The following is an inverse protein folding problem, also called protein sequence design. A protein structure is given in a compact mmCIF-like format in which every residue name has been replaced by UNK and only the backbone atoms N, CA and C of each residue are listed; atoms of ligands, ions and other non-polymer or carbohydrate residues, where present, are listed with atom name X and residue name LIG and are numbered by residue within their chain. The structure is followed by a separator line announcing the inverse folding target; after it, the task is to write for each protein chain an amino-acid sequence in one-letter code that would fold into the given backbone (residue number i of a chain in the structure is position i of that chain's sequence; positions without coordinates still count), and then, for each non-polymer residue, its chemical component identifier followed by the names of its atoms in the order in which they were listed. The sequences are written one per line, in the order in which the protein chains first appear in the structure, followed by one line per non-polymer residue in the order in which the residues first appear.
data_IF_927817250398
#
_entry.id   IF_927817250398
#
_cell.length_a   1.000
_cell.length_b   1.000
_cell.length_c   1.000
_cell.angle_alpha   90.00
_cell.angle_beta   90.00
_cell.angle_gamma   90.00
#
_symmetry.space_group_name_H-M   'P 1'
#
loop_
_entity.id
_entity.type
_entity.pdbx_description
1 polymer ?
#
# COMPACT_ATOMS: atom_id res chain seq x y z
N UNK A 1 6.53 -14.62 34.16
CA UNK A 1 7.39 -14.55 35.32
C UNK A 1 7.16 -13.40 36.35
N UNK A 2 6.50 -13.68 36.88
CA UNK A 2 5.90 -12.88 38.40
C UNK A 2 6.82 -12.31 39.06
N UNK A 3 6.86 -10.99 39.10
CA UNK A 3 7.99 -10.08 40.05
C UNK A 3 8.65 -9.57 39.03
N UNK A 4 9.03 -9.58 37.32
CA UNK A 4 9.87 -8.99 36.92
C UNK A 4 9.21 -7.38 36.48
N UNK A 5 9.97 -6.40 37.39
CA UNK A 5 9.57 -5.26 36.77
C UNK A 5 9.90 -4.83 35.29
N UNK A 6 9.18 -4.66 34.63
CA UNK A 6 9.07 -4.04 33.31
C UNK A 6 9.77 -2.78 33.01
N UNK A 7 10.60 -2.69 32.64
CA UNK A 7 11.38 -0.81 32.82
C UNK A 7 10.05 -0.24 31.17
N UNK A 8 9.75 0.21 31.81
CA UNK A 8 8.40 0.94 31.01
C UNK A 8 8.80 2.28 30.31
N UNK A 9 10.44 3.27 30.37
CA UNK A 9 10.88 3.73 29.92
C UNK A 9 11.66 3.18 28.55
N UNK A 10 11.93 2.21 28.19
CA UNK A 10 12.74 1.58 27.90
C UNK A 10 11.95 0.32 26.53
N UNK A 11 11.03 -0.14 27.19
CA UNK A 11 10.24 -0.87 26.88
C UNK A 11 8.74 -0.66 26.52
N UNK A 12 8.55 0.82 26.57
CA UNK A 12 7.15 1.54 26.43
C UNK A 12 6.75 1.92 24.77
N UNK A 13 6.37 3.05 24.78
CA UNK A 13 6.05 3.53 23.74
C UNK A 13 6.68 4.15 22.82
N UNK A 14 6.91 3.56 21.84
CA UNK A 14 8.04 4.37 20.89
C UNK A 14 7.78 5.50 19.84
N UNK A 15 8.68 6.30 19.52
CA UNK A 15 7.94 7.42 18.66
C UNK A 15 8.68 7.40 17.31
N UNK A 16 8.76 6.83 15.53
CA UNK A 16 9.49 7.28 15.31
C UNK A 16 9.78 8.63 14.38
N UNK A 17 10.66 9.37 14.42
CA UNK A 17 10.49 10.66 13.78
C UNK A 17 10.59 10.63 12.46
N UNK A 18 9.65 11.47 11.78
CA UNK A 18 9.14 11.41 9.91
C UNK A 18 10.86 11.57 9.55
N UNK A 19 11.57 12.21 10.19
CA UNK A 19 13.10 12.59 9.44
C UNK A 19 13.92 11.50 9.47
N UNK A 20 13.45 10.34 10.41
CA UNK A 20 14.15 8.83 10.74
C UNK A 20 13.52 8.17 10.36
N UNK A 21 13.15 8.16 9.11
CA UNK A 21 12.55 6.66 8.48
C UNK A 21 13.71 6.11 7.51
N UNK A 22 13.76 4.83 7.74
CA UNK A 22 14.58 3.73 6.73
C UNK A 22 14.32 3.78 5.57
N UNK A 23 15.09 4.40 4.73
CA UNK A 23 14.56 4.13 3.43
C UNK A 23 15.65 2.86 2.83
N UNK A 24 16.48 2.08 3.34
CA UNK A 24 16.91 0.63 3.18
C UNK A 24 16.18 -0.62 3.13
N UNK A 25 14.67 -0.35 2.54
CA UNK A 25 13.77 -1.16 2.53
C UNK A 25 13.55 -1.54 1.26
N UNK A 26 12.93 -3.10 1.09
CA UNK A 26 12.47 -3.35 -0.35
C UNK A 26 12.03 -2.09 -1.23
N UNK A 27 12.22 -1.96 -2.30
CA UNK A 27 11.70 -1.23 -3.06
C UNK A 27 11.33 -1.53 -4.55
N UNK A 28 9.98 -0.93 -4.99
CA UNK A 28 9.32 -1.24 -6.27
C UNK A 28 9.52 -0.26 -7.22
N UNK A 29 9.74 0.01 -8.60
CA UNK A 29 10.05 0.65 -9.56
C UNK A 29 8.34 1.53 -9.69
N UNK A 30 8.41 2.75 -9.79
CA UNK A 30 7.91 3.78 -9.90
C UNK A 30 7.60 4.16 -8.41
N UNK A 31 7.91 3.83 -7.28
CA UNK A 31 7.96 4.19 -6.09
C UNK A 31 9.00 3.96 -4.86
N UNK A 32 8.93 4.90 -4.20
CA UNK A 32 10.05 4.99 -2.85
C UNK A 32 8.85 4.41 -1.94
N UNK A 33 10.03 3.53 -1.01
CA UNK A 33 9.19 3.29 0.61
C UNK A 33 10.11 3.65 1.47
N UNK A 34 9.62 4.20 2.51
CA UNK A 34 10.33 4.20 3.69
C UNK A 34 10.22 3.78 4.76
N UNK A 35 10.70 2.77 5.71
CA UNK A 35 9.96 1.76 7.19
C UNK A 35 9.85 3.07 8.03
N UNK A 36 8.76 3.37 8.88
CA UNK A 36 8.75 3.70 9.77
C UNK A 36 8.87 2.54 11.34
N UNK A 37 7.86 1.96 11.00
CA UNK A 37 7.54 1.05 12.20
C UNK A 37 8.09 -0.75 11.63
N UNK A 38 8.95 -0.97 12.20
CA UNK A 38 9.18 -2.78 11.70
C UNK A 38 10.16 -3.20 13.28
N UNK A 39 10.68 -4.52 12.72
CA UNK A 39 11.39 -4.95 14.34
C UNK A 39 13.02 -3.98 13.94
N UNK A 40 13.56 -3.73 13.30
CA UNK A 40 14.66 -2.52 13.33
C UNK A 40 14.62 -1.82 14.06
N UNK A 41 13.46 -0.54 13.65
CA UNK A 41 13.20 0.37 14.34
C UNK A 41 12.70 0.47 15.39
N UNK A 42 11.59 -0.08 15.66
CA UNK A 42 10.29 -0.08 16.86
C UNK A 42 10.75 -1.22 17.42
N UNK A 43 11.27 -2.77 17.19
CA UNK A 43 11.24 -3.89 17.97
C UNK A 43 9.33 -4.73 17.45
N UNK A 44 8.64 -4.32 16.31
CA UNK A 44 7.34 -4.53 16.24
C UNK A 44 7.56 -6.00 15.88
N UNK A 45 6.89 -7.21 15.86
CA UNK A 45 6.89 -8.34 15.72
C UNK A 45 5.88 -8.76 14.69
N UNK A 46 4.79 -7.73 14.27
CA UNK A 46 3.74 -8.05 13.71
C UNK A 46 2.72 -7.03 12.78
N UNK A 47 3.56 -5.97 12.77
CA UNK A 47 3.42 -4.67 12.34
C UNK A 47 4.68 -4.58 11.33
N UNK A 48 4.38 -3.89 10.26
CA UNK A 48 5.34 -2.83 9.37
C UNK A 48 4.61 -1.73 8.92
N UNK A 49 4.91 -0.64 9.33
CA UNK A 49 4.29 0.55 8.58
C UNK A 49 5.22 1.87 7.74
N UNK A 50 5.10 1.97 6.81
CA UNK A 50 5.62 3.15 6.68
C UNK A 50 5.01 4.44 5.23
N UNK A 51 6.28 5.04 4.75
CA UNK A 51 5.70 5.78 3.72
C UNK A 51 5.97 5.31 2.33
N UNK A 52 4.81 5.68 1.59
CA UNK A 52 4.82 5.24 0.04
C UNK A 52 5.10 6.56 -1.04
N UNK A 53 5.80 6.62 -1.60
CA UNK A 53 5.30 7.47 -2.13
C UNK A 53 5.36 7.16 -3.94
N UNK A 54 4.80 7.35 -4.69
CA UNK A 54 4.61 6.79 -6.56
C UNK A 54 4.67 8.08 -7.04
N UNK A 55 5.66 8.29 -7.79
CA UNK A 55 6.22 9.69 -9.05
C UNK A 55 4.84 9.76 -9.50
N UNK A 56 5.00 10.73 -10.00
CA UNK A 56 4.08 11.49 -11.06
C UNK A 56 3.81 10.45 -12.41
N UNK A 57 2.50 10.00 -12.77
CA UNK A 57 2.36 9.39 -13.93
C UNK A 57 3.38 7.84 -14.16
N UNK A 58 3.09 6.88 -12.33
CA UNK A 58 3.51 5.83 -12.81
C UNK A 58 3.03 4.91 -11.80
N UNK A 59 2.95 3.45 -12.09
CA UNK A 59 2.63 2.60 -11.83
C UNK A 59 3.52 1.31 -11.28
N UNK A 60 3.01 0.44 -10.84
CA UNK A 60 4.00 -0.23 -10.44
C UNK A 60 3.60 -1.66 -11.44
N UNK A 61 4.28 -2.56 -11.01
CA UNK A 61 4.25 -4.21 -11.83
C UNK A 61 2.73 -4.44 -11.31
N UNK A 62 2.22 -5.99 -11.96
CA UNK A 62 1.36 -6.29 -11.09
C UNK A 62 2.17 -7.82 -10.19
N UNK A 63 1.24 -7.69 -8.71
CA UNK A 63 2.13 -8.46 -8.03
C UNK A 63 1.04 -8.80 -6.70
N UNK A 64 1.25 -9.52 -6.10
CA UNK A 64 0.77 -9.57 -4.64
C UNK A 64 1.61 -10.00 -3.70
N UNK A 65 1.32 -10.36 -2.58
CA UNK A 65 1.69 -9.88 -1.14
C UNK A 65 1.67 -11.34 -0.31
N UNK A 66 1.36 -12.73 -1.01
CA UNK A 66 1.03 -13.57 -0.55
C UNK A 66 0.13 -13.75 0.54
N UNK A 67 0.48 -14.33 2.15
CA UNK A 67 -0.59 -14.01 3.17
C UNK A 67 -0.67 -12.71 3.91
N UNK A 68 0.13 -11.73 3.21
CA UNK A 68 0.20 -10.47 3.90
C UNK A 68 -1.21 -9.78 4.09
N UNK A 69 -2.17 -8.76 4.82
CA UNK A 69 -2.41 -8.05 4.15
C UNK A 69 -2.14 -6.62 4.36
N UNK A 70 -2.58 -5.48 3.61
CA UNK A 70 -2.41 -4.01 3.57
C UNK A 70 -2.93 -2.98 3.73
N UNK A 71 -3.20 -2.13 4.03
CA UNK A 71 -3.80 -1.11 4.42
C UNK A 71 -3.06 0.02 4.02
N UNK A 72 -3.59 0.94 2.74
CA UNK A 72 -3.36 1.77 2.16
C UNK A 72 -3.74 3.15 3.12
N UNK A 73 -3.16 4.12 3.72
CA UNK A 73 -3.98 5.62 3.81
C UNK A 73 -3.17 6.62 2.42
N UNK A 74 -4.54 6.92 1.83
CA UNK A 74 -3.87 8.37 0.89
C UNK A 74 -3.41 9.73 1.81
N UNK A 75 -2.29 9.66 1.67
CA UNK A 75 -1.89 11.64 3.04
C UNK A 75 -2.55 12.37 1.52
N UNK A 76 -1.89 12.56 -0.13
CA UNK A 76 -2.41 12.70 -1.01
C UNK A 76 -2.12 12.97 -2.10
N UNK A 77 -3.00 13.25 -3.08
CA UNK A 77 -2.69 12.65 -4.99
C UNK A 77 -4.09 11.98 -4.96
N UNK A 78 -4.17 11.15 -5.67
CA UNK A 78 -5.23 10.00 -6.18
C UNK A 78 -4.66 8.73 -6.66
N UNK A 79 -4.68 8.03 -5.77
CA UNK A 79 -4.74 6.60 -5.93
C UNK A 79 -5.67 6.05 -7.10
N UNK A 80 -4.91 5.07 -7.80
CA UNK A 80 -5.78 4.08 -8.56
C UNK A 80 -5.61 2.77 -8.54
N UNK A 81 -6.27 1.66 -7.78
CA UNK A 81 -5.85 0.36 -7.78
C UNK A 81 -6.31 -0.25 -9.02
N UNK A 82 -6.27 -1.44 -9.63
CA UNK A 82 -6.23 -2.61 -10.39
C UNK A 82 -6.10 -3.90 -10.00
N UNK A 83 -7.29 -4.81 -10.05
CA UNK A 83 -7.30 -6.31 -8.83
C UNK A 83 -7.89 -7.11 -9.71
N UNK A 84 -7.53 -8.22 -10.17
CA UNK A 84 -8.32 -9.77 -10.62
C UNK A 84 -7.12 -10.13 -11.27
N UNK A 85 -7.24 -11.82 -11.90
CA UNK A 85 -7.05 -11.97 -13.04
C UNK A 85 -6.24 -11.36 -14.41
N UNK A 86 -7.11 -10.84 -14.64
CA UNK A 86 -6.70 -9.53 -15.29
C UNK A 86 -6.74 -7.97 -15.58
N UNK A 87 -6.73 -8.17 -14.14
CA UNK A 87 -6.63 -6.65 -13.31
C UNK A 87 -7.83 -6.02 -13.77
N UNK A 88 -8.69 -6.49 -13.99
CA UNK A 88 -10.54 -6.70 -14.96
C UNK A 88 -11.15 -5.43 -13.69
N UNK A 89 -10.51 -5.49 -12.57
CA UNK A 89 -11.51 -4.68 -11.26
C UNK A 89 -10.16 -3.22 -11.00
N UNK A 90 -11.52 -1.76 -11.04
CA UNK A 90 -10.79 -0.94 -10.94
C UNK A 90 -11.21 -0.23 -9.83
N UNK A 91 -11.07 0.65 -8.59
CA UNK A 91 -11.07 1.82 -7.96
C UNK A 91 -10.47 3.08 -7.71
N UNK A 92 -10.49 3.77 -7.31
CA UNK A 92 -9.85 5.29 -6.87
C UNK A 92 -10.39 5.61 -5.73
N UNK A 93 -9.28 5.81 -5.05
CA UNK A 93 -9.31 6.61 -3.67
C UNK A 93 -7.96 8.05 -3.48
N UNK A 94 -8.54 9.09 -2.66
CA UNK A 94 -8.30 9.78 -3.04
C UNK A 94 -7.61 10.70 -1.24
N UNK A 95 -7.18 11.68 -1.27
CA UNK A 95 -7.06 11.84 0.46
C UNK A 95 -7.84 12.17 1.65
N UNK A 96 -7.25 11.11 2.60
CA UNK A 96 -7.96 10.24 3.68
C UNK A 96 -8.99 8.96 3.23
N UNK A 97 -8.60 8.88 2.43
CA UNK A 97 -9.56 7.68 2.02
C UNK A 97 -8.74 6.26 2.41
N UNK A 98 -9.10 4.84 3.15
CA UNK A 98 -8.12 3.51 3.77
C UNK A 98 -8.56 2.73 2.31
N UNK A 99 -7.42 2.14 1.85
CA UNK A 99 -7.68 1.22 0.33
C UNK A 99 -7.06 -0.58 1.74
N UNK A 100 -7.83 -1.25 1.62
CA UNK A 100 -7.47 -3.00 2.04
C UNK A 100 -7.24 -3.80 0.77
N UNK A 101 -6.08 -4.15 0.93
CA UNK A 101 -5.31 -5.22 -0.06
C UNK A 101 -5.50 -6.56 0.81
N UNK A 102 -6.41 -7.76 0.29
CA UNK A 102 -6.61 -8.79 0.79
C UNK A 102 -5.20 -9.84 0.35
N UNK A 103 -5.08 -10.68 1.48
CA UNK A 103 -3.99 -11.84 1.00
C UNK A 103 -4.19 -12.48 -0.53
N UNK A 104 -3.35 -12.55 -1.15
CA UNK A 104 -3.27 -13.00 -2.62
C UNK A 104 -3.76 -12.58 -3.81
N UNK A 105 -4.20 -11.19 -3.63
CA UNK A 105 -5.17 -10.53 -4.58
C UNK A 105 -3.84 -10.20 -5.49
N UNK A 106 -3.88 -10.73 -6.78
CA UNK A 106 -3.52 -9.84 -7.93
C UNK A 106 -3.79 -8.50 -8.38
N UNK A 107 -2.42 -7.44 -8.22
CA UNK A 107 -3.39 -5.80 -7.93
C UNK A 107 -1.94 -5.58 -8.58
N UNK A 108 -2.23 -4.25 -8.87
CA UNK A 108 -1.07 -2.98 -9.08
C UNK A 108 -1.54 -1.43 -8.47
N UNK A 109 -0.47 -0.75 -8.20
CA UNK A 109 -1.02 0.18 -7.46
C UNK A 109 -1.12 1.60 -8.29
N UNK A 110 -1.31 2.29 -8.90
CA UNK A 110 -1.24 3.31 -9.91
C UNK A 110 -1.21 4.59 -9.29
N UNK A 111 -0.61 5.62 -9.98
CA UNK A 111 -0.85 7.24 -9.76
C UNK A 111 -1.88 7.96 -10.93
N UNK A 112 -2.52 8.39 -10.33
CA UNK A 112 -4.15 8.14 -11.44
C UNK A 112 -3.60 9.74 -12.24
N UNK A 113 -2.54 10.52 -11.19
CA UNK A 113 -2.28 11.93 -11.24
C UNK A 113 -1.10 11.70 -12.32
N UNK A 114 -0.98 12.69 -13.57
CA UNK A 114 0.08 12.86 -14.42
C UNK A 114 1.14 13.28 -13.70
N UNK A 115 0.95 14.64 -13.12
CA UNK A 115 1.71 15.92 -13.00
C UNK A 115 2.13 15.75 -10.77
N UNK A 116 1.47 15.04 -10.26
CA UNK A 116 1.76 14.85 -8.78
C UNK A 116 1.80 13.85 -8.54
N UNK A 117 2.88 13.87 -7.49
CA UNK A 117 3.18 12.86 -6.55
C UNK A 117 1.86 12.35 -5.63
N UNK A 118 1.99 10.93 -5.64
CA UNK A 118 1.07 9.99 -4.32
C UNK A 118 1.60 9.68 -3.18
N UNK A 119 1.09 10.05 -2.04
CA UNK A 119 1.73 10.08 -1.09
C UNK A 119 0.71 9.11 -0.20
N UNK A 120 1.14 8.24 0.46
CA UNK A 120 0.64 7.40 0.98
C UNK A 120 1.21 6.87 2.48
N UNK A 121 0.47 6.10 3.10
CA UNK A 121 1.02 5.23 4.31
C UNK A 121 0.48 3.96 4.53
N UNK A 122 1.29 2.98 4.42
CA UNK A 122 1.17 1.94 4.11
C UNK A 122 1.34 0.66 5.49
N UNK A 123 0.61 -0.13 5.67
CA UNK A 123 0.59 -0.69 6.83
C UNK A 123 0.35 -2.30 6.41
N UNK A 124 1.49 -3.29 7.06
CA UNK A 124 1.35 -4.36 6.69
C UNK A 124 1.35 -5.77 7.90
N UNK A 125 0.69 -6.52 7.62
CA UNK A 125 0.60 -7.42 8.92
C UNK A 125 2.05 -8.45 9.56
N UNK A 126 3.07 -8.15 8.79
CA UNK A 126 4.25 -8.78 8.82
C UNK A 126 5.28 -8.22 8.78
N UNK A 127 6.46 -8.60 9.12
CA UNK A 127 7.66 -7.70 8.78
C UNK A 127 8.32 -8.38 7.34
N UNK A 128 8.25 -9.41 7.07
CA UNK A 128 9.19 -10.27 6.00
C UNK A 128 8.07 -9.20 4.61
N UNK A 129 8.91 -8.44 3.81
CA UNK A 129 8.73 -8.28 2.69
C UNK A 129 8.08 -9.52 1.49
N UNK A 130 7.27 -9.63 1.36
CA UNK A 130 6.88 -10.65 0.17
C UNK A 130 6.06 -9.88 -1.09
N UNK A 131 6.65 -10.05 -1.90
CA UNK A 131 6.23 -9.65 -3.23
C UNK A 131 6.47 -10.53 -4.35
N UNK A 132 5.43 -11.11 -4.62
CA UNK A 132 5.51 -11.88 -6.20
C UNK A 132 4.85 -11.90 -7.53
N UNK A 133 5.68 -11.37 -7.92
CA UNK A 133 5.76 -10.58 -9.27
C UNK A 133 4.66 -11.49 -10.27
N UNK A 134 3.89 -11.06 -10.85
CA UNK A 134 2.71 -11.61 -12.11
C UNK A 134 3.08 -11.08 -13.90
N UNK A 135 2.93 -12.07 -14.16
CA UNK A 135 2.97 -11.58 -15.62
C UNK A 135 1.63 -11.96 -15.85
N UNK A 136 0.99 -11.46 -16.24
CA UNK A 136 -0.86 -11.64 -16.32
C UNK A 136 -1.41 -10.64 -17.16
N UNK A 137 -2.15 -11.18 -18.49
CA UNK A 137 -2.73 -10.53 -19.34
C UNK A 137 -3.52 -9.30 -18.67
N UNK A 138 -3.75 -7.73 -18.87
CA UNK A 138 -4.31 -6.28 -18.65
C UNK A 138 -5.35 -6.61 -19.47
N UNK A 139 -7.07 -7.04 -19.16
CA UNK A 139 -7.72 -6.51 -19.61
C UNK A 139 -7.89 -4.41 -20.11
N UNK A 140 -7.79 -4.43 -21.66
CA UNK A 140 -7.78 -3.16 -21.90
C UNK A 140 -8.95 -2.51 -22.29
N UNK A 141 -10.18 -3.44 -22.50
CA UNK A 141 -11.14 -2.88 -23.53
C UNK A 141 -11.59 -2.40 -22.49
N UNK A 142 -12.48 -1.54 -22.58
CA UNK A 142 -13.48 -0.75 -21.47
C UNK A 142 -14.68 -1.24 -21.16
N UNK A 143 -15.34 -2.75 -22.39
CA UNK A 143 -15.93 -3.95 -21.70
C UNK A 143 -16.04 -4.68 -20.84
N UNK A 144 -14.58 -5.33 -20.46
CA UNK A 144 -14.28 -6.11 -19.88
C UNK A 144 -13.34 -5.77 -18.31
N UNK A 145 -13.12 -4.52 -17.99
CA UNK A 145 -13.00 -3.56 -17.27
C UNK A 145 -14.05 -2.77 -15.87
N UNK A 146 -14.02 -3.30 -14.76
CA UNK A 146 -15.57 -2.81 -13.81
C UNK A 146 -14.75 -1.97 -12.79
N UNK A 147 -15.25 -0.93 -13.01
CA UNK A 147 -15.56 0.06 -12.02
C UNK A 147 -16.23 -0.26 -10.46
N UNK A 148 -15.09 -0.48 -9.61
CA UNK A 148 -15.40 -0.87 -8.09
C UNK A 148 -15.38 0.50 -7.39
N UNK A 149 -15.96 1.14 -6.43
CA UNK A 149 -16.14 2.48 -5.63
C UNK A 149 -16.52 2.71 -4.99
N UNK A 150 -17.21 2.28 -3.52
CA UNK A 150 -18.24 1.76 -3.20
C UNK A 150 -17.89 3.21 -1.77
N UNK A 151 -16.74 3.93 -2.06
CA UNK A 151 -17.23 5.30 -1.24
C UNK A 151 -17.34 6.34 -2.39
N UNK A 152 -16.73 6.46 -3.95
CA UNK A 152 -16.97 7.23 -4.81
C UNK A 152 -18.05 6.77 -5.90
N UNK A 153 -18.50 5.82 -5.27
CA UNK A 153 -19.33 5.56 -6.42
C UNK A 153 -20.25 6.83 -6.87
N UNK A 154 -20.02 6.58 -8.27
CA UNK A 154 -20.79 7.68 -9.13
C UNK A 154 -21.57 6.81 -10.03
N UNK A 155 -23.30 6.73 -10.12
CA UNK A 155 -23.87 5.90 -10.69
C UNK A 155 -24.17 6.08 -12.16
N UNK A 156 -23.53 7.11 -12.47
CA UNK A 156 -23.40 7.69 -13.84
C UNK A 156 -21.68 7.13 -14.39
N UNK A 157 -21.01 6.60 -13.92
CA UNK A 157 -19.37 7.05 -13.83
C UNK A 157 -19.35 5.37 -14.83
N UNK A 158 -19.44 5.93 -16.12
CA UNK A 158 -19.23 4.26 -17.44
C UNK A 158 -17.97 4.34 -16.86
N UNK A 159 -17.45 3.18 -16.82
CA UNK A 159 -16.29 2.71 -17.02
C UNK A 159 -15.58 3.13 -18.66
N UNK A 160 -15.34 4.38 -18.80
CA UNK A 160 -14.13 4.29 -20.19
C UNK A 160 -12.76 3.53 -20.25
#
# INVERSE_FOLDING_TARGET
MAGRSKNWQDNGIKVISGEHLDSNTPQTPGMNRAAAINHATAGAHKLWAGTVTIHADAKTGVHHHGELESIIFVVSGQARMRWGEKLEFVCEAGPGDFIYIPPHVPHQEINACADKALECILVRSDQEPVVVNLDIPVAEDPGEVFWIDPIHANPNAKLS
#
